data_IF_641328132200
#
_entry.id   IF_641328132200
#
_cell.length_a   1.000
_cell.length_b   1.000
_cell.length_c   1.000
_cell.angle_alpha   90.00
_cell.angle_beta   90.00
_cell.angle_gamma   90.00
#
_symmetry.space_group_name_H-M   'P 1'
#
loop_
_entity.id
_entity.type
_entity.pdbx_description
1 polymer ?
#
# COMPACT_ATOMS: atom_id res chain seq x y z
N UNK A 1 -23.61 -49.25 10.72
CA UNK A 1 -23.89 -48.68 12.25
C UNK A 1 -22.68 -47.57 12.16
N UNK A 2 -22.93 -46.19 11.68
CA UNK A 2 -22.67 -45.08 11.89
C UNK A 2 -23.36 -43.78 12.49
N UNK A 3 -23.07 -43.52 13.34
CA UNK A 3 -23.77 -42.73 14.30
C UNK A 3 -22.89 -41.78 14.60
N UNK A 4 -22.53 -40.58 13.89
CA UNK A 4 -22.54 -39.22 14.32
C UNK A 4 -23.67 -38.31 14.15
N UNK A 5 -23.96 -38.14 15.12
CA UNK A 5 -25.07 -36.88 15.38
C UNK A 5 -23.83 -35.88 14.83
N UNK A 6 -24.26 -35.20 13.53
CA UNK A 6 -23.89 -33.64 13.65
C UNK A 6 -24.88 -32.99 14.09
N UNK A 7 -24.44 -32.07 15.44
CA UNK A 7 -25.46 -30.84 15.73
C UNK A 7 -25.28 -29.89 14.82
N UNK A 8 -26.71 -29.91 14.03
CA UNK A 8 -26.64 -28.53 13.16
C UNK A 8 -27.02 -27.30 14.29
N UNK A 9 -25.72 -26.85 14.54
CA UNK A 9 -25.98 -25.28 15.11
C UNK A 9 -26.21 -24.33 14.33
N UNK A 10 -27.58 -24.65 14.35
CA UNK A 10 -29.05 -23.35 13.30
C UNK A 10 -28.44 -22.30 14.53
N UNK A 11 -27.77 -21.45 13.74
CA UNK A 11 -27.31 -20.27 15.06
C UNK A 11 -28.69 -19.17 14.62
N UNK A 12 -30.01 -18.99 15.11
CA UNK A 12 -30.75 -18.24 15.06
C UNK A 12 -30.94 -17.14 15.76
N UNK A 13 -30.08 -16.00 15.81
CA UNK A 13 -29.77 -14.97 16.20
C UNK A 13 -30.12 -14.00 15.08
N UNK A 14 -31.41 -13.74 14.32
CA UNK A 14 -31.84 -12.60 13.99
C UNK A 14 -31.01 -11.13 14.47
N UNK A 15 -30.49 -10.76 13.58
CA UNK A 15 -29.97 -9.13 14.04
C UNK A 15 -31.05 -8.44 14.51
N UNK A 16 -31.16 -8.17 15.75
CA UNK A 16 -31.70 -6.97 16.77
C UNK A 16 -30.77 -6.04 17.34
N UNK A 17 -30.49 -4.94 16.43
CA UNK A 17 -29.12 -4.19 17.24
C UNK A 17 -29.50 -3.43 18.83
N UNK A 18 -28.71 -3.38 19.60
CA UNK A 18 -29.14 -2.64 20.64
C UNK A 18 -29.30 -1.31 20.78
N UNK A 19 -29.25 -0.86 21.24
CA UNK A 19 -30.19 0.79 21.63
C UNK A 19 -28.67 1.59 21.14
N UNK A 20 -27.45 0.98 21.92
CA UNK A 20 -26.11 1.49 21.80
C UNK A 20 -25.24 0.94 20.29
N UNK A 21 -25.49 -0.09 19.80
CA UNK A 21 -25.39 -0.60 18.25
C UNK A 21 -26.29 0.28 17.38
N UNK A 22 -27.17 0.31 17.79
CA UNK A 22 -28.07 1.28 16.42
C UNK A 22 -27.46 2.94 16.83
N UNK A 23 -27.02 3.54 17.61
CA UNK A 23 -26.55 5.01 17.68
C UNK A 23 -25.22 4.91 16.88
N UNK A 24 -24.50 3.59 18.07
CA UNK A 24 -23.15 3.36 17.21
C UNK A 24 -23.04 3.70 15.34
N UNK A 25 -23.98 2.65 14.79
CA UNK A 25 -24.02 2.47 13.35
C UNK A 25 -24.59 3.89 12.98
N UNK A 26 -26.02 4.79 13.43
CA UNK A 26 -26.06 6.05 13.23
C UNK A 26 -24.97 7.18 13.12
N UNK A 27 -24.16 6.86 14.09
CA UNK A 27 -22.29 7.66 14.22
C UNK A 27 -22.01 7.46 12.98
N UNK A 28 -21.38 6.29 12.91
CA UNK A 28 -20.30 5.87 11.69
C UNK A 28 -21.01 5.76 10.79
N UNK A 29 -22.29 5.75 9.99
CA UNK A 29 -22.55 6.21 8.71
C UNK A 29 -22.69 7.39 8.28
N UNK A 30 -22.86 8.39 9.20
CA UNK A 30 -22.51 9.51 8.73
C UNK A 30 -21.59 10.21 9.12
N UNK A 31 -20.39 9.61 9.86
CA UNK A 31 -19.22 9.87 9.71
C UNK A 31 -18.81 9.76 8.19
N UNK A 32 -18.79 8.33 7.70
CA UNK A 32 -18.13 7.87 6.68
C UNK A 32 -18.81 8.30 5.15
N UNK A 33 -19.96 8.83 5.58
CA UNK A 33 -20.51 10.02 4.73
C UNK A 33 -19.84 11.08 3.97
N UNK A 34 -19.05 12.33 5.11
CA UNK A 34 -18.68 13.60 5.26
C UNK A 34 -16.89 12.73 4.96
N UNK A 35 -16.59 11.98 4.93
CA UNK A 35 -14.68 11.65 5.50
C UNK A 35 -14.18 10.88 4.52
N UNK A 36 -14.90 10.30 3.40
CA UNK A 36 -14.41 9.17 2.45
C UNK A 36 -14.25 10.47 1.14
N UNK A 37 -12.99 10.76 0.58
CA UNK A 37 -12.59 11.54 0.49
C UNK A 37 -12.88 11.56 -1.24
N UNK A 38 -12.25 9.87 -1.33
CA UNK A 38 -11.83 9.64 -3.30
C UNK A 38 -12.34 7.83 -2.93
N UNK A 39 -12.65 7.36 -4.08
CA UNK A 39 -13.32 5.91 -3.84
C UNK A 39 -15.00 5.64 -3.55
N UNK A 40 -15.28 4.37 -3.70
CA UNK A 40 -16.27 4.30 -3.34
C UNK A 40 -16.34 3.36 -1.89
N UNK A 41 -16.81 3.43 -1.19
CA UNK A 41 -17.42 2.35 0.35
C UNK A 41 -18.79 1.60 0.25
N UNK A 42 -19.12 0.23 -0.09
CA UNK A 42 -20.04 -0.03 -0.04
C UNK A 42 -20.27 -1.05 1.00
N UNK A 43 -20.90 -0.69 2.18
CA UNK A 43 -21.69 -1.57 3.63
C UNK A 43 -23.13 -1.85 3.15
N UNK A 44 -22.60 -3.55 2.87
CA UNK A 44 -23.71 -4.38 3.27
C UNK A 44 -24.18 -4.89 4.39
N UNK A 45 -25.70 -4.91 4.82
CA UNK A 45 -26.22 -5.60 6.15
C UNK A 45 -26.74 -6.74 5.60
N UNK A 46 -26.84 -7.60 6.71
CA UNK A 46 -27.66 -8.89 6.42
C UNK A 46 -29.29 -8.79 6.15
N UNK A 47 -29.91 -7.70 6.12
CA UNK A 47 -31.18 -7.54 6.14
C UNK A 47 -31.48 -6.95 4.40
N UNK A 48 -30.20 -6.79 3.79
CA UNK A 48 -30.12 -6.04 2.20
C UNK A 48 -29.88 -4.54 2.64
N UNK A 49 -29.70 -4.12 3.81
CA UNK A 49 -29.44 -2.29 3.93
C UNK A 49 -28.03 -2.25 3.54
N UNK A 50 -28.16 -0.98 2.24
CA UNK A 50 -27.06 -1.04 1.89
C UNK A 50 -26.80 0.29 1.92
N UNK A 51 -25.42 1.08 2.29
CA UNK A 51 -25.23 2.15 2.54
C UNK A 51 -23.76 2.27 1.81
N UNK A 52 -23.97 3.25 0.48
CA UNK A 52 -22.95 3.62 -0.16
C UNK A 52 -21.90 5.32 0.29
N UNK A 53 -21.00 5.23 0.54
CA UNK A 53 -20.27 6.76 0.47
C UNK A 53 -19.18 6.79 -0.66
N UNK A 54 -19.67 7.77 -1.43
CA UNK A 54 -18.76 8.12 -2.38
C UNK A 54 -18.13 9.12 -2.15
N UNK A 55 -16.72 9.04 -2.70
CA UNK A 55 -15.36 10.11 -2.34
C UNK A 55 -16.19 11.64 -3.48
N UNK A 56 -16.03 12.49 -2.26
CA UNK A 56 -16.12 14.07 -2.95
C UNK A 56 -14.86 14.71 -3.29
N UNK A 57 -13.92 13.91 -3.45
CA UNK A 57 -12.57 15.01 -3.98
C UNK A 57 -12.62 14.22 -5.43
N UNK A 58 -12.30 13.25 -6.23
CA UNK A 58 -11.92 13.10 -7.10
C UNK A 58 -12.77 11.63 -7.50
N UNK A 59 -12.78 11.49 -8.62
CA UNK A 59 -13.57 10.00 -9.41
C UNK A 59 -12.54 9.09 -9.42
N UNK A 60 -12.44 7.92 -8.64
CA UNK A 60 -11.92 6.74 -8.72
C UNK A 60 -12.92 5.78 -8.60
N UNK A 61 -12.13 4.85 -9.58
CA UNK A 61 -12.84 3.38 -10.62
C UNK A 61 -12.38 2.46 -8.77
N UNK A 62 -12.02 2.59 -7.77
CA UNK A 62 -11.74 2.20 -6.34
C UNK A 62 -13.02 1.67 -5.86
N UNK A 63 -13.47 0.44 -5.56
CA UNK A 63 -15.10 0.04 -5.68
C UNK A 63 -14.50 -0.53 -4.17
N UNK A 64 -15.34 -0.15 -3.06
CA UNK A 64 -14.70 -1.51 -1.75
C UNK A 64 -15.86 -2.56 -0.90
N UNK A 65 -16.49 -3.45 -1.54
CA UNK A 65 -17.91 -4.05 -0.42
C UNK A 65 -17.45 -4.57 0.69
N UNK A 66 -18.06 -4.23 2.00
CA UNK A 66 -17.78 -4.61 3.17
C UNK A 66 -19.13 -4.94 3.15
N UNK A 67 -19.36 -6.69 3.58
CA UNK A 67 -20.32 -7.18 4.09
C UNK A 67 -20.19 -7.08 5.87
N UNK A 68 -21.32 -6.80 6.79
CA UNK A 68 -21.43 -6.31 8.48
C UNK A 68 -22.28 -7.62 8.26
N UNK A 69 -21.91 -8.68 9.42
CA UNK A 69 -22.37 -9.66 9.86
C UNK A 69 -23.04 -9.84 10.92
N UNK A 70 -22.32 -8.55 12.19
CA UNK A 70 -22.71 -8.58 13.54
C UNK A 70 -22.74 -6.76 13.69
N UNK A 71 -23.67 -6.27 14.33
CA UNK A 71 -23.97 -4.63 14.47
C UNK A 71 -22.79 -4.57 15.49
N UNK A 72 -21.98 -5.50 16.21
CA UNK A 72 -20.78 -4.80 17.20
C UNK A 72 -19.80 -4.43 16.70
N UNK A 73 -19.65 -4.98 15.08
CA UNK A 73 -18.94 -3.75 14.38
C UNK A 73 -18.83 -2.48 14.79
N UNK A 74 -19.63 -2.02 14.68
CA UNK A 74 -20.28 -0.19 14.83
C UNK A 74 -19.53 0.49 16.03
N UNK A 75 -19.66 -0.64 17.39
CA UNK A 75 -19.47 0.05 18.37
C UNK A 75 -17.96 -0.47 18.48
N UNK A 76 -16.98 -1.08 17.99
CA UNK A 76 -15.67 -1.84 18.09
C UNK A 76 -15.02 -0.40 17.14
N UNK A 77 -15.41 -0.12 16.35
CA UNK A 77 -15.02 0.83 15.18
C UNK A 77 -15.21 2.34 16.13
N UNK A 78 -16.14 2.59 16.68
CA UNK A 78 -16.41 3.75 17.32
C UNK A 78 -15.34 3.54 18.90
N UNK A 79 -14.95 2.99 19.58
CA UNK A 79 -14.39 2.86 20.73
C UNK A 79 -13.13 2.41 20.45
N UNK A 80 -12.61 1.31 19.45
CA UNK A 80 -11.37 0.95 18.94
C UNK A 80 -10.66 1.26 17.69
N UNK A 81 -11.57 2.14 16.69
CA UNK A 81 -10.73 2.61 15.84
C UNK A 81 -10.23 1.64 14.56
N UNK A 82 -9.28 1.69 14.43
CA UNK A 82 -8.34 0.70 13.51
C UNK A 82 -8.07 -0.58 14.42
N UNK A 83 -8.02 -0.85 15.32
CA UNK A 83 -8.02 -1.86 16.12
C UNK A 83 -9.15 -2.42 16.18
N UNK A 84 -10.34 -1.92 16.35
CA UNK A 84 -11.88 -2.37 16.04
C UNK A 84 -12.25 -3.13 14.95
N UNK A 85 -11.39 -2.37 13.51
CA UNK A 85 -11.67 -2.85 12.51
C UNK A 85 -11.37 -4.50 12.05
N UNK A 86 -10.01 -4.43 12.98
CA UNK A 86 -8.84 -5.57 12.74
C UNK A 86 -9.48 -6.51 13.57
N UNK A 87 -10.03 -6.51 14.87
CA UNK A 87 -11.09 -7.43 16.00
C UNK A 87 -12.01 -8.18 14.97
N UNK A 88 -12.98 -7.04 14.68
CA UNK A 88 -14.04 -7.25 13.79
C UNK A 88 -13.79 -8.21 12.65
N UNK A 89 -13.11 -7.86 12.07
CA UNK A 89 -12.38 -8.48 10.72
C UNK A 89 -12.06 -10.18 11.02
N UNK A 90 -11.15 -10.11 12.28
CA UNK A 90 -10.59 -11.33 12.62
C UNK A 90 -12.14 -12.62 13.12
N UNK A 91 -12.73 -11.76 13.94
CA UNK A 91 -14.02 -12.69 14.57
C UNK A 91 -14.86 -12.67 13.85
N UNK A 92 -14.87 -12.26 12.35
CA UNK A 92 -15.76 -12.36 11.19
C UNK A 92 -17.10 -11.67 11.45
N UNK A 93 -17.15 -10.29 12.64
CA UNK A 93 -18.46 -9.19 12.54
C UNK A 93 -18.33 -8.59 11.31
N UNK A 94 -17.15 -8.54 10.42
CA UNK A 94 -17.22 -7.84 9.16
C UNK A 94 -16.69 -8.88 8.26
N UNK A 95 -16.61 -8.42 6.61
CA UNK A 95 -15.90 -9.20 5.84
C UNK A 95 -16.12 -8.52 4.40
N UNK A 96 -14.98 -8.80 3.47
CA UNK A 96 -15.66 -8.13 2.35
C UNK A 96 -15.92 -9.58 1.33
N UNK A 97 -16.99 -8.47 0.38
CA UNK A 97 -17.26 -9.16 -0.48
C UNK A 97 -16.45 -10.31 -1.47
N UNK A 98 -15.17 -9.49 -1.61
CA UNK A 98 -14.33 -10.22 -2.73
C UNK A 98 -13.45 -10.28 -1.38
N UNK A 99 -13.18 -11.97 -1.22
CA UNK A 99 -12.26 -12.39 -0.41
C UNK A 99 -10.78 -12.19 -1.18
N UNK A 100 -10.46 -11.69 -1.49
CA UNK A 100 -8.99 -12.50 -2.23
C UNK A 100 -8.53 -10.35 -2.69
N UNK A 101 -9.42 -9.90 -2.95
CA UNK A 101 -9.45 -8.46 -3.22
C UNK A 101 -9.68 -7.37 -2.49
N UNK A 102 -11.09 -7.52 -1.74
CA UNK A 102 -11.25 -6.61 -1.27
C UNK A 102 -10.97 -5.87 -0.13
N UNK A 103 -9.87 -6.61 0.83
CA UNK A 103 -8.98 -6.28 1.69
C UNK A 103 -7.66 -5.59 1.33
N UNK A 104 -7.56 -5.96 0.31
CA UNK A 104 -5.88 -5.93 -0.66
C UNK A 104 -6.44 -4.04 -1.44
N UNK A 105 -7.35 -4.01 -1.97
CA UNK A 105 -7.99 -2.61 -2.43
C UNK A 105 -8.53 -1.91 -1.39
N UNK A 106 -8.95 -2.36 -0.27
CA UNK A 106 -9.08 -0.84 0.83
C UNK A 106 -7.35 -0.73 1.71
N UNK A 107 -6.70 -1.52 1.27
CA UNK A 107 -5.34 -0.89 2.08
C UNK A 107 -3.77 -0.92 1.66
N UNK A 108 -3.61 -1.61 -0.04
CA UNK A 108 -2.45 -1.60 -0.51
C UNK A 108 -2.82 -2.03 -2.14
N UNK A 109 -3.86 -0.76 -2.80
CA UNK A 109 -4.16 -0.71 -3.88
C UNK A 109 -2.94 -0.06 -4.57
N UNK A 110 -2.68 0.12 -5.95
CA UNK A 110 -2.28 0.81 -7.12
C UNK A 110 -2.43 2.49 -6.34
N UNK A 111 -3.86 2.41 -7.25
CA UNK A 111 -4.94 3.14 -6.68
C UNK A 111 -4.60 4.28 -5.56
N UNK A 112 -4.68 3.59 -3.89
CA UNK A 112 -4.88 4.30 -3.31
C UNK A 112 -3.39 4.45 -2.85
N UNK A 113 -2.28 3.94 -3.07
CA UNK A 113 -0.73 4.60 -2.91
C UNK A 113 -0.46 5.71 -3.87
N UNK A 114 -0.89 5.60 -5.11
CA UNK A 114 -1.12 7.45 -5.77
C UNK A 114 -1.84 8.56 -5.56
N UNK A 115 -3.15 8.26 -4.52
CA UNK A 115 -3.53 9.54 -3.65
C UNK A 115 -2.81 10.28 -3.33
N UNK A 116 -1.74 9.80 -1.90
CA UNK A 116 -0.74 10.14 -1.44
C UNK A 116 0.35 10.42 -1.87
N UNK A 117 1.23 9.53 -2.69
CA UNK A 117 2.18 9.95 -3.23
C UNK A 117 2.45 10.57 -4.46
N UNK A 118 3.47 11.04 -4.98
CA UNK A 118 3.79 11.52 -6.22
C UNK A 118 3.99 10.96 -7.12
N UNK A 119 4.52 11.04 -8.30
CA UNK A 119 3.98 10.13 -9.56
C UNK A 119 5.60 9.65 -9.75
N UNK A 120 6.40 9.74 -8.78
CA UNK A 120 7.59 8.54 -8.32
C UNK A 120 7.53 7.43 -7.87
N UNK A 121 5.74 6.85 -7.71
CA UNK A 121 4.80 6.16 -6.33
C UNK A 121 6.42 5.24 -5.77
N UNK A 122 6.97 6.20 -5.29
CA UNK A 122 8.01 5.69 -3.87
C UNK A 122 7.83 5.73 -2.39
N UNK A 123 7.31 4.64 -1.92
CA UNK A 123 6.90 4.36 0.01
C UNK A 123 8.05 4.30 0.59
N UNK A 124 9.04 5.29 0.26
CA UNK A 124 10.50 5.47 1.38
C UNK A 124 10.78 6.42 1.64
N UNK A 125 11.33 6.98 3.07
CA UNK A 125 11.70 8.28 3.04
C UNK A 125 12.09 9.12 1.29
N UNK A 126 12.31 10.28 1.60
CA UNK A 126 12.98 11.66 0.37
C UNK A 126 13.84 12.31 1.03
N UNK A 127 14.78 12.94 0.30
CA UNK A 127 16.00 13.60 0.75
C UNK A 127 15.29 14.84 0.62
N UNK A 128 14.88 15.78 1.61
CA UNK A 128 14.32 16.94 1.26
C UNK A 128 15.72 17.97 1.82
N UNK A 129 16.29 19.15 0.86
CA UNK A 129 17.06 20.13 1.19
C UNK A 129 16.61 21.45 1.56
N UNK A 130 15.46 21.65 1.59
CA UNK A 130 14.48 22.75 2.11
C UNK A 130 13.81 22.63 2.21
N UNK A 131 12.22 22.94 3.33
CA UNK A 131 10.92 22.98 3.21
C UNK A 131 10.07 23.31 2.09
N UNK A 132 10.73 24.29 1.13
CA UNK A 132 9.90 24.37 -0.43
C UNK A 132 10.30 23.51 -1.01
N UNK A 133 10.51 21.91 -1.06
CA UNK A 133 11.05 20.74 -2.24
C UNK A 133 9.61 20.56 -1.72
N UNK A 134 8.93 20.18 -2.92
CA UNK A 134 8.09 19.32 -3.16
C UNK A 134 8.37 17.50 -3.20
N UNK A 135 7.48 16.98 -2.54
CA UNK A 135 7.67 15.56 -2.43
C UNK A 135 8.73 14.80 -3.49
N UNK A 136 8.29 14.65 -4.77
CA UNK A 136 8.72 14.49 -6.08
C UNK A 136 10.78 14.45 -6.08
N UNK A 137 10.61 16.04 -6.29
CA UNK A 137 11.78 16.34 -5.99
C UNK A 137 12.77 15.70 -5.38
N UNK A 138 12.02 15.55 -3.87
CA UNK A 138 12.82 15.38 -3.05
C UNK A 138 12.84 13.50 -3.11
N UNK A 139 12.20 13.23 -3.54
CA UNK A 139 12.54 11.25 -3.78
C UNK A 139 13.15 11.35 -4.74
N UNK A 140 13.43 12.16 -6.15
CA UNK A 140 14.30 12.25 -7.21
C UNK A 140 15.93 12.45 -6.86
N UNK A 141 15.85 12.83 -6.28
CA UNK A 141 17.29 13.13 -5.09
C UNK A 141 17.81 12.39 -4.22
N UNK A 142 17.34 11.75 -4.27
CA UNK A 142 17.40 10.42 -2.80
C UNK A 142 17.87 9.30 -3.94
N UNK A 143 17.33 8.66 -5.06
CA UNK A 143 17.74 8.18 -6.06
C UNK A 143 19.26 8.50 -6.70
N UNK A 144 19.06 9.78 -7.12
CA UNK A 144 20.67 10.31 -7.65
C UNK A 144 21.88 10.01 -6.20
N UNK A 145 21.02 10.62 -5.40
CA UNK A 145 22.20 10.54 -3.94
C UNK A 145 23.25 8.50 -4.18
N UNK A 146 21.93 7.82 -4.05
CA UNK A 146 22.27 6.38 -3.61
C UNK A 146 23.22 5.85 -5.30
N UNK A 147 22.61 6.43 -6.73
CA UNK A 147 23.62 6.33 -7.66
C UNK A 147 25.06 6.40 -7.21
N UNK A 148 25.00 8.13 -7.44
CA UNK A 148 25.85 8.52 -7.08
C UNK A 148 27.02 7.85 -6.09
N UNK A 149 26.31 7.72 -4.62
CA UNK A 149 27.61 6.86 -3.46
C UNK A 149 27.52 5.10 -3.86
N UNK A 150 26.59 4.60 -5.29
CA UNK A 150 26.88 3.32 -5.00
C UNK A 150 28.22 3.21 -6.48
N UNK A 151 28.59 4.33 -7.35
CA UNK A 151 29.08 4.31 -8.37
C UNK A 151 29.29 3.42 -9.49
N UNK A 152 27.74 3.26 -9.73
CA UNK A 152 27.13 2.47 -10.39
C UNK A 152 27.76 2.78 -12.06
N UNK A 153 28.16 1.95 -12.98
CA UNK A 153 28.92 2.36 -14.44
C UNK A 153 27.95 0.92 -15.08
N UNK A 154 28.05 1.19 -16.53
CA UNK A 154 27.54 0.63 -17.38
C UNK A 154 28.09 -0.77 -17.38
N UNK A 155 29.33 -1.23 -16.99
CA UNK A 155 29.52 -2.73 -17.08
C UNK A 155 29.25 -3.28 -15.84
N UNK A 156 28.50 -3.02 -14.66
CA UNK A 156 28.13 -3.19 -13.52
C UNK A 156 26.21 -3.76 -13.84
N UNK A 157 26.49 -4.86 -13.02
CA UNK A 157 25.05 -5.86 -12.76
C UNK A 157 24.60 -5.58 -11.58
N UNK A 158 23.31 -4.89 -11.20
CA UNK A 158 22.70 -4.11 -9.77
C UNK A 158 21.59 -5.32 -9.79
N UNK A 159 21.14 -6.04 -8.71
CA UNK A 159 20.13 -6.39 -7.53
C UNK A 159 19.43 -5.32 -6.86
N UNK A 160 18.31 -5.05 -7.10
CA UNK A 160 17.51 -4.64 -5.95
C UNK A 160 16.31 -5.73 -5.28
N UNK A 161 16.12 -5.61 -4.33
CA UNK A 161 15.64 -6.45 -2.97
C UNK A 161 14.57 -5.69 -2.57
N UNK A 162 13.65 -5.98 -2.97
CA UNK A 162 12.65 -5.05 -2.65
C UNK A 162 12.35 -3.48 -3.35
N UNK A 163 12.30 -3.81 -4.63
CA UNK A 163 12.25 -2.49 -6.12
C UNK A 163 10.97 -1.97 -6.58
N UNK A 164 10.27 -2.07 -5.68
CA UNK A 164 8.62 -1.70 -5.23
C UNK A 164 8.27 -1.74 -6.91
N UNK A 165 7.93 -0.14 -6.94
CA UNK A 165 7.13 0.18 -8.23
C UNK A 165 8.34 0.34 -9.65
N UNK A 166 9.59 -0.03 -9.33
CA UNK A 166 10.52 -0.19 -10.68
C UNK A 166 11.40 1.50 -10.42
N UNK A 167 10.86 2.83 -9.60
CA UNK A 167 11.46 3.94 -9.77
C UNK A 167 13.03 4.12 -10.15
N UNK A 168 13.47 3.15 -8.22
CA UNK A 168 15.09 3.22 -8.45
C UNK A 168 15.75 2.89 -9.37
N UNK A 169 15.38 1.41 -9.93
CA UNK A 169 16.29 1.04 -11.15
C UNK A 169 16.02 1.85 -13.14
N UNK A 170 14.52 1.90 -13.26
CA UNK A 170 14.68 3.00 -14.34
C UNK A 170 15.20 4.43 -14.32
N UNK A 171 15.63 5.15 -13.48
CA UNK A 171 16.31 6.11 -13.04
C UNK A 171 18.27 5.42 -13.10
N UNK A 172 18.26 4.61 -12.39
CA UNK A 172 19.41 3.69 -12.95
C UNK A 172 19.86 3.63 -14.39
N UNK A 173 19.14 2.22 -14.54
CA UNK A 173 19.52 2.27 -15.78
C UNK A 173 19.57 3.87 -16.87
N UNK A 174 18.75 4.41 -16.85
CA UNK A 174 18.76 5.55 -17.72
C UNK A 174 20.07 6.30 -17.41
N UNK A 175 20.77 6.58 -16.18
CA UNK A 175 21.49 7.80 -15.71
C UNK A 175 22.98 6.71 -15.83
N UNK A 176 23.18 4.99 -16.15
CA UNK A 176 24.54 4.55 -16.13
C UNK A 176 24.52 3.41 -17.31
N UNK A 177 23.63 3.08 -17.92
CA UNK A 177 23.35 2.02 -18.28
C UNK A 177 23.85 0.69 -18.26
N UNK A 178 23.81 0.74 -16.97
CA UNK A 178 24.14 -0.60 -16.21
C UNK A 178 22.66 -1.41 -16.39
N UNK A 179 23.03 -2.87 -16.26
CA UNK A 179 22.49 -4.34 -16.06
C UNK A 179 21.37 -4.31 -14.82
N UNK A 180 19.99 -4.44 -14.70
CA UNK A 180 19.61 -4.25 -13.65
C UNK A 180 18.45 -5.45 -12.99
N UNK A 181 18.26 -5.86 -12.68
CA UNK A 181 17.42 -6.85 -11.65
C UNK A 181 16.47 -6.53 -10.43
N UNK A 182 14.91 -6.35 -10.63
CA UNK A 182 14.49 -6.11 -9.65
C UNK A 182 13.99 -7.26 -8.80
N UNK A 183 13.56 -7.14 -7.73
CA UNK A 183 13.05 -8.00 -6.93
C UNK A 183 12.05 -8.00 -6.46
N UNK A 184 10.74 -7.78 -6.36
CA UNK A 184 9.36 -7.90 -5.25
C UNK A 184 8.42 -9.17 -5.19
N UNK A 185 7.86 -9.07 -4.52
CA UNK A 185 6.56 -10.12 -4.01
C UNK A 185 5.33 -9.75 -4.46
N UNK A 186 5.25 -8.60 -4.92
CA UNK A 186 4.38 -7.77 -5.06
C UNK A 186 4.03 -8.10 -7.05
N UNK A 187 3.13 -8.97 -7.46
CA UNK A 187 2.75 -9.02 -8.84
C UNK A 187 2.64 -7.29 -9.18
N UNK A 188 1.66 -6.93 -8.13
CA UNK A 188 0.98 -5.54 -9.25
C UNK A 188 2.17 -4.38 -9.03
N UNK A 189 2.78 -4.46 -8.19
CA UNK A 189 4.58 -3.67 -8.23
C UNK A 189 5.09 -4.56 -9.64
N UNK A 190 5.20 -5.47 -9.88
CA UNK A 190 6.00 -5.91 -11.03
C UNK A 190 4.94 -5.53 -12.23
N UNK A 191 3.82 -5.55 -12.76
CA UNK A 191 2.70 -5.30 -13.77
C UNK A 191 3.63 -3.90 -13.77
N UNK A 192 3.41 -2.89 -12.85
CA UNK A 192 3.72 -1.53 -12.75
C UNK A 192 5.04 -0.56 -13.41
N UNK A 193 6.24 -1.64 -12.44
CA UNK A 193 7.36 -1.39 -13.17
C UNK A 193 7.87 -1.96 -14.46
N UNK A 194 6.92 -2.72 -15.00
CA UNK A 194 7.59 -3.55 -16.59
C UNK A 194 6.88 -2.43 -17.32
N UNK A 195 5.09 -2.14 -17.25
CA UNK A 195 4.69 -0.54 -18.03
C UNK A 195 5.68 0.46 -18.24
N UNK A 196 6.25 0.92 -17.03
CA UNK A 196 6.91 1.82 -16.93
C UNK A 196 8.59 1.91 -17.83
N UNK A 197 8.87 0.20 -17.39
CA UNK A 197 9.75 0.11 -18.48
C UNK A 197 9.97 0.12 -19.72
N UNK A 198 8.50 -0.16 -20.05
CA UNK A 198 8.33 -0.27 -21.81
C UNK A 198 7.65 0.92 -22.25
N UNK A 199 7.16 1.82 -21.72
CA UNK A 199 7.31 3.13 -21.95
C UNK A 199 8.12 4.00 -22.04
N UNK A 200 9.62 4.09 -21.16
CA UNK A 200 11.08 4.61 -21.33
C UNK A 200 11.45 3.73 -22.11
N UNK A 201 11.18 2.79 -22.58
CA UNK A 201 12.16 1.86 -23.89
C UNK A 201 13.40 1.36 -23.34
N UNK A 202 13.60 0.81 -22.37
CA UNK A 202 14.53 0.25 -21.08
C UNK A 202 14.65 -1.20 -21.62
N UNK A 203 15.85 -1.45 -22.26
CA UNK A 203 16.38 -2.88 -22.77
C UNK A 203 16.76 -4.03 -22.02
N UNK A 204 17.41 -2.96 -20.65
CA UNK A 204 18.31 -3.98 -19.76
C UNK A 204 17.70 -4.34 -18.41
N UNK A 205 16.37 -4.17 -18.33
CA UNK A 205 15.57 -4.06 -16.89
C UNK A 205 14.91 -5.31 -16.80
N UNK A 206 14.60 -5.87 -15.83
CA UNK A 206 14.06 -7.12 -15.25
C UNK A 206 13.23 -7.34 -13.75
N UNK A 207 12.29 -7.12 -13.43
CA UNK A 207 11.71 -7.20 -13.05
C UNK A 207 10.69 -8.62 -12.11
N UNK A 208 11.12 -9.56 -11.20
CA UNK A 208 10.68 -10.91 -11.22
C UNK A 208 10.67 -10.95 -9.34
N UNK A 209 9.43 -12.07 -8.77
CA UNK A 209 9.12 -12.74 -7.66
C UNK A 209 10.61 -13.34 -7.07
N UNK A 210 11.39 -13.94 -7.95
CA UNK A 210 12.87 -14.37 -7.32
C UNK A 210 14.02 -14.00 -8.13
N UNK A 211 15.04 -13.90 -7.95
CA UNK A 211 16.36 -14.03 -8.44
C UNK A 211 17.31 -14.96 -7.95
N UNK A 212 18.07 -15.62 -9.04
CA UNK A 212 19.10 -16.32 -8.46
C UNK A 212 20.27 -15.74 -9.45
N UNK A 213 21.53 -15.48 -8.62
CA UNK A 213 22.72 -15.02 -9.49
C UNK A 213 23.88 -14.90 -8.40
N UNK A 214 24.83 -15.04 -8.74
CA UNK A 214 26.19 -15.60 -7.92
C UNK A 214 27.19 -14.19 -7.81
N UNK A 215 27.07 -13.50 -8.91
CA UNK A 215 28.29 -12.51 -8.97
C UNK A 215 27.51 -11.21 -9.15
N UNK A 216 26.64 -10.33 -8.26
CA UNK A 216 26.13 -9.02 -8.41
C UNK A 216 26.29 -8.19 -7.68
N UNK A 217 26.72 -6.94 -7.81
CA UNK A 217 26.43 -5.94 -6.60
C UNK A 217 25.05 -5.71 -6.28
N UNK A 218 25.13 -5.74 -5.49
CA UNK A 218 23.95 -6.13 -4.00
C UNK A 218 23.23 -4.75 -4.10
N UNK A 219 22.66 -3.72 -3.97
CA UNK A 219 21.72 -2.79 -3.79
C UNK A 219 20.58 -2.93 -3.03
N UNK A 220 20.70 -2.81 -1.30
CA UNK A 220 19.46 -3.29 -0.48
C UNK A 220 19.08 -2.24 -0.05
N UNK A 221 18.10 -1.28 -0.83
CA UNK A 221 17.52 -0.11 -0.27
C UNK A 221 16.66 -0.28 1.22
N UNK A 222 17.33 -0.15 2.14
CA UNK A 222 17.10 0.08 3.23
C UNK A 222 17.21 2.01 3.71
N UNK A 223 15.84 3.21 3.08
CA UNK A 223 15.94 4.09 3.69
C UNK A 223 15.57 4.19 5.23
N UNK A 224 15.95 3.81 6.58
CA UNK A 224 15.70 4.07 7.19
C UNK A 224 16.76 5.22 8.34
N UNK A 225 16.48 6.55 7.52
CA UNK A 225 17.73 7.15 9.06
C UNK A 225 17.15 7.63 9.77
N UNK A 226 18.13 7.06 10.56
CA UNK A 226 18.35 7.85 12.41
C UNK A 226 19.32 9.10 11.53
N UNK A 227 18.43 10.32 12.41
CA UNK A 227 18.86 11.81 12.08
C UNK A 227 20.47 11.55 11.35
N UNK A 228 20.18 11.96 10.23
CA UNK A 228 22.14 12.82 9.94
C UNK A 228 21.77 14.35 10.53
N UNK A 229 22.72 14.60 11.60
CA UNK A 229 23.47 15.31 11.98
C UNK A 229 23.94 15.68 11.18
N UNK A 230 24.53 17.62 10.55
CA UNK A 230 25.13 17.96 10.00
C UNK A 230 27.05 17.29 9.74
N UNK A 231 27.34 16.84 8.95
CA UNK A 231 28.58 17.04 8.27
C UNK A 231 29.12 18.40 8.19
N UNK A 232 29.87 18.55 9.54
CA UNK A 232 30.84 19.42 9.69
C UNK A 232 32.25 19.31 8.84
N UNK A 233 32.37 20.25 7.78
CA UNK A 233 33.69 20.56 6.58
C UNK A 233 34.72 20.70 7.67
N UNK A 234 35.66 19.52 7.93
CA UNK A 234 36.97 19.74 8.21
C UNK A 234 37.52 21.25 7.96
N UNK A 235 38.20 22.09 8.06
CA UNK A 235 38.57 23.29 7.74
C UNK A 235 40.07 22.80 7.34
N UNK A 236 40.76 22.20 6.17
CA UNK A 236 42.16 22.39 6.41
C UNK A 236 42.70 24.03 5.47
N UNK A 237 42.85 24.58 6.61
CA UNK A 237 43.79 25.89 6.69
C UNK A 237 44.73 25.96 7.57
N UNK A 238 45.75 25.64 7.87
CA UNK A 238 47.24 26.34 7.91
C UNK A 238 48.44 25.62 7.60
#
# INVERSE_FOLDING_TARGET
MLNKSYDIINNPKQMVPSLMETGARSYIVNFLQDYIAIGTLILIEERGIVFTFEGSKRKSPLKVYLKVHNPQFYWKIITQAELGFADAYIKGDVSFTDKNEGLLNMLMSNELFSLFMDDTMQYSCAIFKSKDDDLKTAQLRKISSLIEKARVNENHEVLDIGCGWGRFGIELVKQTGCKYTGITLSKEQIKYAESKVKEAGLQFFRCCESALKDDGIFVLQVCQFHYMLPYQKQQNTT
#
